data_IF_672936255609
#
_entry.id   IF_672936255609
#
_cell.length_a   1.000
_cell.length_b   1.000
_cell.length_c   1.000
_cell.angle_alpha   90.00
_cell.angle_beta   90.00
_cell.angle_gamma   90.00
#
_symmetry.space_group_name_H-M   'P 1'
#
loop_
_entity.id
_entity.type
_entity.pdbx_description
1 polymer ?
#
# COMPACT_ATOMS: atom_id res chain seq x y z
N UNK A 1 34.18 -0.37 -17.84
CA UNK A 1 35.25 -1.27 -17.98
C UNK A 1 36.45 0.18 -17.60
N UNK A 2 37.11 -0.28 -16.10
CA UNK A 2 38.09 0.78 -16.08
C UNK A 2 37.97 1.56 -15.05
N UNK A 3 38.39 1.66 -13.90
CA UNK A 3 39.28 2.21 -12.97
C UNK A 3 38.76 2.42 -11.39
N UNK A 4 38.85 0.97 -11.40
CA UNK A 4 38.99 0.00 -9.80
C UNK A 4 40.24 -0.96 -9.51
N UNK A 5 41.43 -0.02 -9.94
CA UNK A 5 42.75 -1.14 -9.58
C UNK A 5 43.91 -0.01 -9.64
N UNK A 6 43.90 0.98 -8.35
CA UNK A 6 44.75 1.26 -7.98
C UNK A 6 44.42 2.39 -6.47
N UNK A 7 44.70 1.41 -5.48
CA UNK A 7 45.33 1.90 -4.71
C UNK A 7 45.16 0.98 -3.36
N UNK A 8 46.29 0.07 -3.86
CA UNK A 8 46.87 -0.94 -2.56
C UNK A 8 48.17 -1.33 -2.71
N UNK A 9 49.28 -0.38 -3.25
CA UNK A 9 50.93 -0.10 -2.93
C UNK A 9 51.23 1.02 -2.21
N UNK A 10 50.71 1.02 -0.81
CA UNK A 10 52.02 2.22 0.00
C UNK A 10 51.49 1.44 1.48
N UNK A 11 52.19 0.78 2.23
CA UNK A 11 52.44 0.19 3.23
C UNK A 11 53.36 -0.87 3.22
N UNK A 12 54.56 -0.64 2.54
CA UNK A 12 55.79 -1.42 3.11
C UNK A 12 57.31 -0.81 3.03
N UNK A 13 57.06 -0.49 4.25
CA UNK A 13 59.08 0.13 4.44
C UNK A 13 58.91 1.28 5.95
N UNK A 14 58.81 0.77 6.79
CA UNK A 14 59.05 1.40 7.83
C UNK A 14 59.48 0.46 9.43
N UNK A 15 60.59 -0.67 8.82
CA UNK A 15 61.28 -1.21 9.51
C UNK A 15 62.49 -0.46 10.49
N UNK A 16 63.23 0.24 10.57
CA UNK A 16 64.27 0.80 11.69
C UNK A 16 64.59 0.65 13.28
N UNK A 17 64.78 -0.08 13.69
CA UNK A 17 65.73 -0.42 14.82
C UNK A 17 64.86 0.65 16.26
N UNK A 18 64.82 0.28 17.47
CA UNK A 18 65.57 1.09 18.69
C UNK A 18 65.71 -0.50 19.12
N UNK A 19 66.60 -0.26 20.11
CA UNK A 19 67.17 -0.84 21.15
C UNK A 19 66.38 -1.53 22.39
N UNK A 20 65.84 -2.28 22.61
CA UNK A 20 65.20 -3.09 23.98
C UNK A 20 66.48 -3.41 24.67
N UNK A 21 66.30 -2.69 25.64
CA UNK A 21 67.29 -2.65 26.52
C UNK A 21 66.26 -4.19 27.26
N UNK A 22 67.17 -4.98 27.39
CA UNK A 22 66.79 -6.80 28.06
C UNK A 22 67.09 -6.57 29.93
N UNK A 23 65.60 -6.43 30.15
CA UNK A 23 65.21 -6.73 31.87
C UNK A 23 65.04 -8.08 31.68
N UNK A 24 66.00 -8.63 32.87
CA UNK A 24 65.59 -10.04 33.16
C UNK A 24 64.47 -10.21 33.57
N UNK A 25 63.11 -10.35 33.14
CA UNK A 25 61.99 -11.04 33.56
C UNK A 25 62.12 -12.74 33.59
N UNK A 26 62.85 -12.99 34.75
CA UNK A 26 62.46 -14.24 34.72
C UNK A 26 60.67 -14.61 34.83
N UNK A 27 60.10 -15.33 34.11
CA UNK A 27 58.99 -15.38 34.29
C UNK A 27 59.40 -16.89 34.46
N UNK A 28 58.16 -17.43 35.83
CA UNK A 28 58.23 -18.67 36.20
C UNK A 28 56.82 -18.89 34.86
N UNK A 29 56.51 -19.93 34.21
CA UNK A 29 55.22 -20.53 33.99
C UNK A 29 54.50 -20.81 35.04
N UNK A 30 53.82 -19.79 35.51
CA UNK A 30 52.47 -20.71 36.84
C UNK A 30 52.02 -21.46 35.96
N UNK A 31 52.01 -22.61 36.60
CA UNK A 31 50.90 -23.67 36.11
C UNK A 31 49.65 -23.53 35.96
N UNK A 32 49.28 -24.03 34.39
CA UNK A 32 47.43 -23.57 33.89
C UNK A 32 46.47 -24.40 34.67
N UNK A 33 47.03 -24.10 36.56
CA UNK A 33 45.67 -25.12 37.31
C UNK A 33 45.11 -24.34 37.95
N UNK A 34 44.91 -23.17 36.91
CA UNK A 34 44.11 -21.89 37.07
C UNK A 34 42.61 -21.78 36.95
N UNK A 35 42.51 -22.02 35.45
CA UNK A 35 40.97 -22.10 35.18
C UNK A 35 40.15 -23.08 35.81
N UNK A 36 40.37 -24.39 36.26
CA UNK A 36 39.48 -25.06 36.79
C UNK A 36 39.04 -24.61 38.35
N UNK A 37 40.21 -24.01 39.32
CA UNK A 37 39.77 -23.27 40.45
C UNK A 37 38.63 -22.15 40.18
N UNK A 38 38.82 -21.44 39.52
CA UNK A 38 37.88 -20.37 39.13
C UNK A 38 36.51 -21.09 38.70
N UNK A 39 36.24 -22.30 38.26
CA UNK A 39 34.84 -22.89 38.06
C UNK A 39 34.71 -23.58 38.96
N UNK A 40 35.37 -23.88 40.41
CA UNK A 40 34.77 -24.22 41.03
C UNK A 40 34.00 -23.34 42.16
N UNK A 41 34.79 -22.09 42.22
CA UNK A 41 34.56 -21.26 43.34
C UNK A 41 33.10 -20.74 42.92
N UNK A 42 33.32 -20.66 41.37
CA UNK A 42 31.78 -20.03 40.86
C UNK A 42 30.92 -21.24 41.15
N UNK A 43 30.72 -22.40 41.07
CA UNK A 43 29.84 -22.77 41.80
C UNK A 43 29.05 -23.19 42.95
N UNK A 44 30.55 -22.96 43.99
CA UNK A 44 30.55 -23.06 45.31
C UNK A 44 29.64 -21.59 45.48
N UNK A 45 29.82 -20.27 44.89
CA UNK A 45 29.36 -18.89 45.22
C UNK A 45 27.77 -19.28 44.60
N UNK A 46 27.86 -19.97 43.52
CA UNK A 46 26.40 -20.30 43.00
C UNK A 46 25.79 -21.01 43.88
N UNK A 47 25.46 -22.38 44.80
CA UNK A 47 25.00 -22.77 45.25
C UNK A 47 24.80 -22.58 46.24
N UNK A 48 25.61 -21.35 47.29
CA UNK A 48 25.78 -20.90 48.56
C UNK A 48 24.55 -19.50 48.42
N UNK A 49 24.41 -19.14 47.18
CA UNK A 49 23.99 -17.90 46.93
C UNK A 49 22.49 -17.89 46.36
N UNK A 50 21.76 -19.23 45.75
CA UNK A 50 20.78 -19.96 45.20
C UNK A 50 20.04 -19.14 44.61
N UNK A 51 19.41 -18.29 46.38
CA UNK A 51 18.34 -17.53 46.51
C UNK A 51 18.59 -16.06 45.96
N UNK A 52 19.66 -15.68 45.81
CA UNK A 52 19.33 -14.30 45.00
C UNK A 52 19.27 -14.55 43.83
N UNK A 53 20.13 -15.66 42.87
CA UNK A 53 19.87 -16.21 41.39
C UNK A 53 17.95 -16.67 41.28
N UNK A 54 17.32 -16.96 42.58
CA UNK A 54 15.58 -17.18 41.94
C UNK A 54 14.79 -15.84 42.77
N UNK A 55 15.40 -15.50 43.75
CA UNK A 55 14.64 -13.40 44.04
C UNK A 55 15.03 -13.08 42.54
N UNK A 56 15.71 -12.87 41.71
CA UNK A 56 16.17 -11.96 40.95
C UNK A 56 15.37 -12.55 39.41
N UNK A 57 15.24 -13.38 39.66
CA UNK A 57 14.32 -14.07 38.17
C UNK A 57 12.37 -13.73 38.83
N UNK A 58 12.41 -14.03 39.64
CA UNK A 58 10.98 -13.52 40.50
C UNK A 58 10.83 -12.22 40.02
N UNK A 59 11.81 -11.27 40.45
CA UNK A 59 11.32 -9.63 40.75
C UNK A 59 11.37 -9.51 38.94
N UNK A 60 12.20 -10.17 37.94
CA UNK A 60 12.18 -9.54 36.59
C UNK A 60 10.88 -10.38 35.95
N UNK A 61 10.12 -11.38 36.38
CA UNK A 61 9.17 -12.10 36.01
C UNK A 61 7.61 -11.40 36.41
N UNK A 62 8.03 -10.45 38.02
CA UNK A 62 7.08 -10.15 38.17
C UNK A 62 6.96 -8.20 37.56
N UNK A 63 8.34 -7.92 37.43
CA UNK A 63 8.56 -6.63 36.88
C UNK A 63 7.52 -6.85 35.20
N UNK A 64 7.72 -8.02 34.70
CA UNK A 64 7.58 -8.45 33.24
C UNK A 64 6.06 -8.31 33.26
N UNK A 65 5.38 -9.17 34.19
CA UNK A 65 3.82 -9.53 34.05
C UNK A 65 3.46 -7.79 34.78
N UNK A 66 3.83 -6.48 35.22
CA UNK A 66 3.28 -5.37 35.43
C UNK A 66 3.34 -4.36 34.32
N UNK A 67 4.81 -4.83 33.76
CA UNK A 67 4.42 -4.20 32.76
C UNK A 67 4.06 -4.42 31.42
N UNK A 68 3.57 -5.95 31.27
CA UNK A 68 2.72 -6.41 30.06
C UNK A 68 0.96 -6.11 30.61
N UNK A 69 0.62 -5.69 32.08
CA UNK A 69 -0.75 -5.54 32.13
C UNK A 69 -0.84 -3.83 31.65
N UNK A 70 0.40 -3.12 32.21
CA UNK A 70 0.02 -1.42 31.76
C UNK A 70 0.43 -1.24 30.59
N UNK A 71 0.72 -2.00 29.18
CA UNK A 71 1.10 -1.69 28.00
C UNK A 71 -0.02 -1.73 27.33
N UNK A 72 -0.54 -0.80 26.80
CA UNK A 72 -1.84 -0.62 25.86
C UNK A 72 -1.63 -2.40 24.73
N UNK A 73 -2.78 -2.96 24.71
CA UNK A 73 -2.50 -4.24 23.53
C UNK A 73 -3.23 -3.53 22.26
N UNK A 74 -1.98 -3.83 21.06
CA UNK A 74 -2.76 -3.22 19.60
C UNK A 74 -2.90 -4.66 18.91
N UNK A 75 -3.96 -5.05 18.52
CA UNK A 75 -4.30 -5.78 17.96
C UNK A 75 -4.24 -5.29 16.09
N UNK A 76 -4.31 -6.10 15.14
CA UNK A 76 -4.26 -6.34 13.99
C UNK A 76 -5.33 -6.94 12.94
N UNK A 77 -5.73 -5.59 12.12
CA UNK A 77 -6.82 -6.25 11.18
C UNK A 77 -6.07 -6.55 9.70
N UNK A 78 -6.08 -7.13 8.83
CA UNK A 78 -5.96 -7.11 7.44
C UNK A 78 -7.20 -7.35 6.38
N UNK A 79 -7.16 -6.85 5.71
CA UNK A 79 -8.33 -7.21 4.52
C UNK A 79 -7.35 -7.08 3.23
N UNK A 80 -7.51 -7.62 2.28
CA UNK A 80 -7.28 -8.17 1.03
C UNK A 80 -8.19 -7.31 0.19
N UNK A 81 -7.72 -6.87 -1.23
CA UNK A 81 -8.58 -6.31 -1.85
C UNK A 81 -7.71 -6.07 -3.43
N UNK A 82 -8.50 -6.20 -4.34
CA UNK A 82 -7.60 -5.73 -5.63
C UNK A 82 -8.31 -4.77 -6.53
N UNK A 83 -7.46 -3.76 -6.95
CA UNK A 83 -8.06 -2.47 -7.99
C UNK A 83 -8.37 -3.33 -9.14
N UNK A 84 -9.91 -2.36 -9.73
CA UNK A 84 -10.04 -3.32 -11.22
C UNK A 84 -10.25 -1.64 -12.03
N UNK A 85 -8.96 -1.70 -13.41
CA UNK A 85 -9.16 -0.76 -13.73
C UNK A 85 -10.49 -0.76 -15.25
N UNK A 86 -11.24 0.34 -15.34
CA UNK A 86 -12.14 0.68 -15.92
C UNK A 86 -11.87 1.04 -17.80
N UNK A 87 -10.78 1.03 -18.01
CA UNK A 87 -10.03 1.18 -19.29
C UNK A 87 -9.53 -0.07 -19.61
N UNK A 88 -9.99 -0.54 -20.62
CA UNK A 88 -9.46 -1.84 -21.36
C UNK A 88 -8.56 -2.25 -22.10
N UNK A 89 -8.03 -0.61 -22.15
CA UNK A 89 -6.85 -0.15 -22.86
C UNK A 89 -5.89 -0.54 -22.16
N UNK A 90 -4.59 -1.92 -22.70
CA UNK A 90 -4.05 -2.53 -21.60
C UNK A 90 -3.01 -1.58 -22.10
N UNK A 91 -2.71 -0.70 -21.15
CA UNK A 91 -1.29 0.01 -21.62
C UNK A 91 -0.27 -0.95 -20.56
N UNK A 92 -0.14 -2.09 -21.20
CA UNK A 92 0.74 -3.06 -20.43
C UNK A 92 2.47 -2.42 -20.79
N UNK A 93 3.22 -1.91 -19.57
CA UNK A 93 4.58 -2.01 -19.92
C UNK A 93 4.91 -2.90 -18.91
N UNK A 94 6.34 -3.45 -19.99
CA UNK A 94 7.13 -4.48 -19.20
C UNK A 94 7.93 -3.36 -17.57
N UNK A 95 7.82 -3.70 -16.55
CA UNK A 95 9.01 -3.50 -15.65
C UNK A 95 10.13 -4.01 -15.63
N UNK A 96 11.01 -3.39 -14.93
CA UNK A 96 12.46 -3.71 -14.80
C UNK A 96 12.54 -5.44 -14.31
N UNK A 97 11.69 -6.03 -13.94
CA UNK A 97 11.95 -7.47 -13.52
C UNK A 97 10.79 -8.34 -15.13
N UNK A 98 10.83 -7.85 -15.98
CA UNK A 98 10.25 -8.23 -17.18
C UNK A 98 8.72 -8.71 -16.81
N UNK A 99 8.25 -8.38 -16.17
CA UNK A 99 6.72 -8.52 -15.77
C UNK A 99 5.64 -7.16 -16.55
N UNK A 100 4.95 -8.21 -17.12
CA UNK A 100 3.62 -7.39 -17.81
C UNK A 100 2.77 -6.73 -16.30
N UNK A 101 2.84 -5.48 -16.49
CA UNK A 101 1.97 -4.78 -15.39
C UNK A 101 0.93 -3.82 -16.04
N UNK A 102 -0.26 -3.45 -15.78
CA UNK A 102 -1.29 -2.55 -15.92
C UNK A 102 -1.23 -1.13 -14.65
N UNK A 103 -0.60 -0.47 -16.02
CA UNK A 103 -0.67 1.01 -15.54
C UNK A 103 -1.23 1.22 -15.14
N UNK A 104 -2.61 1.48 -15.11
CA UNK A 104 -3.71 1.96 -14.90
C UNK A 104 -4.23 1.29 -13.29
N UNK A 105 -3.85 -0.03 -13.36
CA UNK A 105 -4.51 -0.63 -12.06
C UNK A 105 -2.80 -0.18 -10.92
N UNK A 106 -2.13 -0.33 -11.38
CA UNK A 106 -0.75 0.28 -10.31
C UNK A 106 -0.75 1.72 -10.27
N UNK A 107 -1.81 2.56 -11.02
CA UNK A 107 -2.09 4.08 -10.81
C UNK A 107 -2.95 4.13 -9.41
N UNK A 108 -4.62 3.45 -9.88
CA UNK A 108 -5.05 3.35 -8.81
C UNK A 108 -4.98 2.60 -7.71
N UNK A 109 -4.32 1.81 -7.71
CA UNK A 109 -3.79 1.11 -6.26
C UNK A 109 -3.27 2.11 -6.03
N UNK A 110 -2.21 2.96 -5.81
CA UNK A 110 -1.36 3.92 -5.27
C UNK A 110 -1.70 5.07 -4.97
N UNK A 111 -3.53 5.46 -5.89
CA UNK A 111 -4.58 6.36 -5.87
C UNK A 111 -5.10 5.97 -4.20
N UNK A 112 -5.95 5.00 -4.51
CA UNK A 112 -6.13 4.13 -3.10
C UNK A 112 -5.64 4.20 -1.80
N UNK A 113 -4.39 4.00 -1.81
CA UNK A 113 -2.98 4.16 -1.01
C UNK A 113 -3.06 5.59 -0.12
N UNK A 114 -2.76 6.66 -1.55
CA UNK A 114 -2.79 7.95 -1.13
C UNK A 114 -3.89 8.37 -0.67
N UNK A 115 -5.33 7.83 -0.77
CA UNK A 115 -6.45 8.44 -0.06
C UNK A 115 -6.21 8.21 1.75
N UNK A 116 -5.64 7.34 1.89
CA UNK A 116 -5.41 6.98 3.57
C UNK A 116 -4.30 7.69 4.39
N UNK A 117 -3.82 8.57 3.30
CA UNK A 117 -2.75 9.29 3.97
C UNK A 117 -3.51 10.59 3.78
N UNK A 118 -4.89 11.35 3.45
CA UNK A 118 -5.44 12.59 3.54
C UNK A 118 -6.26 12.39 4.86
N UNK A 119 -6.08 13.57 5.42
CA UNK A 119 -6.60 14.03 6.62
C UNK A 119 -8.07 14.11 5.77
N UNK A 120 -8.39 14.58 4.79
CA UNK A 120 -9.76 15.37 4.46
C UNK A 120 -10.60 13.76 3.68
N UNK A 121 -9.86 12.92 3.76
CA UNK A 121 -10.52 11.57 2.99
C UNK A 121 -10.76 10.78 4.39
N UNK A 122 -9.75 10.44 5.27
CA UNK A 122 -10.43 10.24 6.36
C UNK A 122 -10.90 10.62 7.40
N UNK A 123 -10.94 11.95 7.50
CA UNK A 123 -11.64 12.62 8.44
C UNK A 123 -13.08 12.19 7.67
N UNK A 124 -13.78 12.23 6.64
CA UNK A 124 -14.86 12.21 6.20
C UNK A 124 -15.22 11.01 6.45
N UNK A 125 -14.92 9.71 6.30
CA UNK A 125 -15.02 8.52 6.31
C UNK A 125 -15.30 8.34 7.97
N UNK A 126 -14.15 8.85 8.78
CA UNK A 126 -14.87 8.65 10.45
C UNK A 126 -16.48 9.48 10.24
N UNK A 127 -16.39 10.58 10.00
CA UNK A 127 -17.80 11.69 9.94
C UNK A 127 -18.97 10.15 9.56
N UNK A 128 -18.69 9.92 8.53
CA UNK A 128 -19.48 9.58 8.02
C UNK A 128 -20.10 7.68 8.04
N UNK A 129 -19.26 7.03 9.29
CA UNK A 129 -19.43 6.02 9.89
C UNK A 129 -19.36 6.23 11.69
N UNK A 130 -19.25 7.22 12.25
CA UNK A 130 -19.42 7.53 13.04
C UNK A 130 -18.19 6.93 14.34
N UNK A 131 -17.22 6.97 13.52
CA UNK A 131 -16.18 6.05 14.28
C UNK A 131 -15.22 6.96 15.17
N UNK A 132 -15.58 7.98 14.95
CA UNK A 132 -15.34 9.28 15.76
C UNK A 132 -15.08 9.21 16.99
N UNK A 133 -16.68 8.77 17.79
CA UNK A 133 -16.37 8.81 18.83
C UNK A 133 -15.34 7.76 19.93
N UNK A 134 -15.71 6.58 19.00
CA UNK A 134 -15.12 5.10 19.41
C UNK A 134 -13.53 5.68 19.51
N UNK A 135 -12.78 6.02 18.36
CA UNK A 135 -11.13 6.61 18.34
C UNK A 135 -11.11 7.40 19.58
N UNK A 136 -11.92 8.65 19.78
CA UNK A 136 -11.87 9.57 20.77
C UNK A 136 -12.78 9.69 21.84
N UNK A 137 -12.88 8.23 22.32
CA UNK A 137 -13.73 7.82 23.66
C UNK A 137 -13.03 8.55 24.98
N UNK A 138 -11.58 8.30 25.10
CA UNK A 138 -10.63 9.13 25.63
C UNK A 138 -10.77 10.29 26.16
N UNK A 139 -11.55 11.45 25.27
CA UNK A 139 -10.92 12.70 25.33
C UNK A 139 -12.78 13.42 25.10
N UNK A 140 -13.81 12.63 25.62
CA UNK A 140 -15.20 12.74 25.64
C UNK A 140 -15.52 12.84 26.87
N UNK A 141 -16.00 13.93 26.92
CA UNK A 141 -16.95 14.86 28.52
C UNK A 141 -18.36 14.35 28.04
N UNK A 142 -18.94 13.72 28.88
CA UNK A 142 -20.35 13.47 28.34
C UNK A 142 -21.16 14.05 29.43
N UNK A 143 -20.54 15.40 29.98
CA UNK A 143 -21.13 16.26 30.47
C UNK A 143 -21.56 17.39 30.21
N UNK A 144 -20.81 17.94 28.94
CA UNK A 144 -20.54 18.81 28.51
C UNK A 144 -21.27 18.51 26.79
N UNK A 145 -21.10 17.45 26.42
CA UNK A 145 -21.31 16.56 25.00
C UNK A 145 -20.22 17.34 24.21
N UNK A 146 -18.94 17.35 24.75
CA UNK A 146 -17.97 18.01 23.83
C UNK A 146 -16.80 17.08 23.86
N UNK A 147 -15.48 17.09 23.52
CA UNK A 147 -14.24 16.77 23.15
C UNK A 147 -13.33 17.55 23.95
N UNK A 148 -12.63 17.03 24.89
CA UNK A 148 -11.59 18.15 25.39
C UNK A 148 -10.44 17.83 24.49
N UNK A 149 -10.22 18.55 22.98
CA UNK A 149 -9.38 18.66 21.92
C UNK A 149 -7.97 19.21 22.10
N UNK A 150 -7.06 18.83 22.34
CA UNK A 150 -5.47 19.78 22.52
C UNK A 150 -5.17 20.98 21.26
N UNK A 151 -6.64 20.77 20.43
CA UNK A 151 -5.87 21.90 19.27
C UNK A 151 -7.73 22.47 18.72
N UNK A 152 -8.33 23.36 19.43
CA UNK A 152 -9.67 24.03 18.76
C UNK A 152 -9.40 24.56 17.90
N UNK A 153 -8.71 24.11 17.52
CA UNK A 153 -9.02 24.52 15.52
C UNK A 153 -9.30 23.46 14.30
N UNK A 154 -9.15 22.61 14.91
CA UNK A 154 -9.52 20.73 14.37
C UNK A 154 -10.77 20.71 14.79
N UNK A 155 -11.59 20.24 13.67
CA UNK A 155 -12.81 19.27 14.46
C UNK A 155 -12.67 17.90 14.84
N UNK A 156 -13.22 17.05 15.53
CA UNK A 156 -13.14 15.92 16.46
C UNK A 156 -12.47 14.91 15.11
N UNK A 157 -13.40 15.26 13.73
CA UNK A 157 -13.19 13.67 12.94
C UNK A 157 -11.70 14.55 12.19
N UNK A 158 -11.30 15.33 11.99
CA UNK A 158 -10.08 16.12 11.80
C UNK A 158 -8.88 15.58 12.50
N UNK A 159 -8.87 15.73 13.73
CA UNK A 159 -8.12 15.40 14.56
C UNK A 159 -8.11 13.92 15.19
N UNK A 160 -8.93 12.63 15.29
CA UNK A 160 -9.21 11.65 14.73
C UNK A 160 -8.32 11.23 14.00
N UNK A 161 -9.22 11.75 12.72
CA UNK A 161 -8.08 11.39 11.19
C UNK A 161 -6.28 11.57 11.21
N UNK A 162 -6.19 13.40 11.80
CA UNK A 162 -4.75 13.21 11.68
C UNK A 162 -3.66 12.34 13.24
N UNK A 163 -4.55 11.26 14.21
CA UNK A 163 -3.97 10.52 14.90
C UNK A 163 -3.59 9.46 14.31
N UNK A 164 -4.63 9.25 13.44
CA UNK A 164 -4.49 7.95 12.75
C UNK A 164 -3.77 7.85 12.03
N UNK A 165 -3.73 9.07 10.83
CA UNK A 165 -2.21 9.12 10.17
C UNK A 165 -0.96 9.64 10.76
N UNK A 166 -0.71 10.43 11.62
CA UNK A 166 0.42 11.24 12.25
C UNK A 166 1.54 10.14 12.63
N UNK A 167 0.63 8.94 13.49
CA UNK A 167 2.09 8.22 14.19
C UNK A 167 2.88 7.31 13.01
N UNK A 168 3.72 8.31 12.45
CA UNK A 168 5.08 7.44 11.73
C UNK A 168 5.90 6.32 12.11
N UNK A 169 5.95 6.55 13.28
CA UNK A 169 6.70 4.79 14.09
C UNK A 169 5.50 3.65 14.02
N UNK A 170 4.12 3.79 13.92
CA UNK A 170 3.63 3.10 14.31
C UNK A 170 2.25 3.17 13.37
N UNK A 171 2.61 2.77 12.03
CA UNK A 171 1.42 3.66 10.88
C UNK A 171 -0.09 2.37 11.61
N UNK A 172 -0.88 3.75 11.87
CA UNK A 172 -2.45 2.75 11.17
C UNK A 172 -2.50 1.71 10.71
N UNK A 173 -2.67 2.36 9.50
CA UNK A 173 -3.12 1.86 8.03
C UNK A 173 -1.71 1.49 6.94
N UNK A 174 -1.17 -0.05 6.98
CA UNK A 174 -0.06 -0.14 6.29
C UNK A 174 -0.67 -0.92 5.13
N UNK A 175 0.40 -0.68 3.97
CA UNK A 175 -0.06 -1.31 2.87
C UNK A 175 1.00 -2.14 2.27
N UNK A 176 0.40 -3.53 2.08
CA UNK A 176 1.57 -4.47 1.28
C UNK A 176 0.62 -5.52 0.10
N UNK A 177 1.62 -4.70 -1.13
CA UNK A 177 1.59 -5.57 -2.27
C UNK A 177 2.09 -6.58 -2.26
N UNK A 178 1.36 -7.87 -2.57
CA UNK A 178 2.14 -8.75 -2.92
C UNK A 178 2.41 -9.63 -4.49
N UNK A 179 3.70 -9.30 -4.55
CA UNK A 179 4.27 -9.38 -6.10
C UNK A 179 3.63 -10.50 -6.53
N UNK A 180 3.30 -11.42 -5.90
CA UNK A 180 2.83 -12.92 -6.84
C UNK A 180 1.56 -12.82 -7.26
N UNK A 181 0.66 -11.93 -7.09
CA UNK A 181 -0.69 -12.56 -6.85
C UNK A 181 -1.53 -11.24 -7.62
N UNK A 182 -0.26 -9.85 -7.30
CA UNK A 182 -1.06 -8.38 -7.24
C UNK A 182 -1.69 -8.09 -6.43
N UNK A 183 -2.12 -9.12 -5.44
CA UNK A 183 -3.07 -8.42 -4.38
C UNK A 183 -2.61 -7.69 -3.51
N UNK A 184 -3.57 -6.39 -3.43
CA UNK A 184 -2.63 -5.80 -2.13
C UNK A 184 -3.51 -6.09 -0.82
N UNK A 185 -2.93 -5.61 0.27
CA UNK A 185 -3.62 -5.99 1.66
C UNK A 185 -3.26 -4.65 2.32
N UNK A 186 -4.33 -4.33 2.86
CA UNK A 186 -4.51 -2.99 4.22
C UNK A 186 -4.17 -4.14 5.73
N UNK A 187 -3.58 -3.47 5.91
CA UNK A 187 -3.24 -3.69 7.63
C UNK A 187 -3.89 -2.55 8.61
N UNK A 188 -4.36 -2.77 9.70
CA UNK A 188 -5.15 -1.33 10.71
C UNK A 188 -4.25 -2.57 11.72
N UNK A 189 -3.17 -1.16 12.90
CA UNK A 189 -3.08 -1.97 13.61
C UNK A 189 -3.98 -0.73 15.04
N UNK A 190 -4.65 -1.11 15.58
CA UNK A 190 -5.13 -0.36 16.82
C UNK A 190 -5.93 -1.46 18.11
N UNK A 191 -6.15 -0.11 19.25
CA UNK A 191 -6.04 -1.23 20.65
C UNK A 191 -7.21 -1.33 20.99
N UNK A 192 -8.51 -1.35 19.85
CA UNK A 192 -9.51 -2.55 19.75
C UNK A 192 -9.81 -3.22 18.23
N UNK A 193 -10.14 -4.30 18.72
CA UNK A 193 -10.25 -5.73 17.91
C UNK A 193 -11.45 -5.08 16.39
N UNK A 194 -12.55 -4.74 17.29
CA UNK A 194 -13.49 -4.10 16.55
C UNK A 194 -13.25 -3.00 15.70
N UNK A 195 -12.69 -1.97 16.25
CA UNK A 195 -12.69 -0.79 15.70
C UNK A 195 -11.40 -1.13 14.82
N UNK A 196 -10.37 -1.82 14.59
CA UNK A 196 -9.17 -2.63 13.35
C UNK A 196 -10.16 -2.97 12.65
N UNK A 197 -10.74 -3.74 12.60
CA UNK A 197 -11.66 -4.64 11.84
C UNK A 197 -12.47 -3.47 10.85
N UNK A 198 -13.54 -2.40 11.49
CA UNK A 198 -14.16 -1.90 10.85
C UNK A 198 -13.76 -0.33 10.13
N UNK A 199 -12.66 -0.48 10.76
CA UNK A 199 -11.52 0.53 9.83
C UNK A 199 -11.05 0.13 8.93
N UNK A 200 -10.61 -1.09 8.68
CA UNK A 200 -10.24 -1.69 7.61
C UNK A 200 -11.53 -1.85 6.71
N UNK A 201 -12.55 -2.57 6.82
CA UNK A 201 -13.09 -2.97 5.89
C UNK A 201 -13.90 -1.39 5.14
N UNK A 202 -14.38 -1.11 6.27
CA UNK A 202 -15.31 0.84 5.91
C UNK A 202 -14.78 1.29 5.43
N UNK A 203 -13.19 1.51 5.65
CA UNK A 203 -11.70 2.40 5.04
C UNK A 203 -12.22 2.08 3.75
N UNK A 204 -11.88 0.62 3.23
CA UNK A 204 -11.81 0.33 1.83
C UNK A 204 -13.25 0.67 0.80
N UNK A 205 -14.12 0.27 1.19
CA UNK A 205 -15.90 0.42 0.84
C UNK A 205 -15.53 1.96 0.54
N UNK A 206 -15.33 2.60 1.49
CA UNK A 206 -15.83 4.53 1.49
C UNK A 206 -14.46 4.46 0.45
N UNK A 207 -13.05 4.12 0.21
CA UNK A 207 -12.23 4.77 -0.73
C UNK A 207 -12.56 4.10 -2.08
N UNK A 208 -13.66 3.37 -2.28
CA UNK A 208 -14.22 2.42 -3.95
C UNK A 208 -14.59 3.67 -3.67
N UNK A 209 -16.12 4.27 -2.96
CA UNK A 209 -17.22 4.99 -3.43
C UNK A 209 -16.74 6.39 -3.54
N UNK A 210 -15.48 6.79 -2.70
CA UNK A 210 -14.87 8.30 -3.01
C UNK A 210 -14.24 8.28 -4.47
N UNK A 211 -13.66 7.12 -4.86
CA UNK A 211 -13.30 6.75 -6.45
C UNK A 211 -14.09 7.20 -6.92
N UNK A 212 -14.74 6.36 -7.32
CA UNK A 212 -16.18 6.09 -7.70
C UNK A 212 -16.50 7.77 -8.10
N UNK A 213 -17.04 8.37 -7.06
CA UNK A 213 -17.07 9.48 -7.17
C UNK A 213 -16.84 10.84 -8.14
N UNK A 214 -15.41 10.36 -8.03
CA UNK A 214 -14.18 11.01 -8.38
C UNK A 214 -14.36 10.85 -10.02
N UNK A 215 -14.14 9.71 -10.41
CA UNK A 215 -14.24 9.46 -11.74
C UNK A 215 -15.47 9.52 -12.28
N UNK A 216 -16.99 9.54 -11.82
CA UNK A 216 -18.02 10.18 -12.23
C UNK A 216 -17.50 11.67 -12.60
N UNK A 217 -17.38 12.01 -11.78
CA UNK A 217 -16.65 13.71 -12.01
C UNK A 217 -15.91 13.79 -13.17
N UNK A 218 -15.07 13.33 -13.31
CA UNK A 218 -13.79 13.58 -14.25
C UNK A 218 -14.42 13.28 -15.41
N UNK A 219 -15.26 11.69 -15.87
CA UNK A 219 -15.89 11.34 -16.92
C UNK A 219 -16.74 12.54 -17.43
N UNK A 220 -17.95 12.89 -16.87
CA UNK A 220 -18.54 13.56 -16.97
C UNK A 220 -18.00 15.12 -17.96
N UNK A 221 -17.16 15.41 -16.68
CA UNK A 221 -16.36 16.84 -17.64
C UNK A 221 -15.88 16.61 -18.98
N UNK A 222 -15.41 15.22 -19.06
CA UNK A 222 -14.66 14.94 -20.68
C UNK A 222 -16.07 15.16 -21.08
N UNK A 223 -17.08 14.46 -20.90
CA UNK A 223 -18.00 14.38 -21.97
C UNK A 223 -18.80 15.59 -22.45
N UNK A 224 -18.30 16.57 -21.15
CA UNK A 224 -19.31 17.72 -21.58
C UNK A 224 -18.43 18.75 -22.34
N UNK A 225 -16.84 18.58 -22.36
CA UNK A 225 -15.67 19.19 -23.34
C UNK A 225 -16.12 18.37 -24.66
N UNK A 226 -16.18 17.16 -24.70
CA UNK A 226 -16.05 16.42 -25.83
C UNK A 226 -16.98 17.08 -26.85
N UNK A 227 -18.83 16.97 -26.04
CA UNK A 227 -19.87 17.71 -25.95
C UNK A 227 -20.13 18.67 -26.79
N UNK A 228 -18.79 19.95 -26.07
CA UNK A 228 -18.83 21.50 -26.89
C UNK A 228 -17.70 21.57 -28.13
N UNK A 229 -17.29 20.37 -28.06
CA UNK A 229 -16.48 20.57 -29.20
C UNK A 229 -17.20 19.65 -30.34
N UNK A 230 -17.92 18.73 -29.92
CA UNK A 230 -18.96 18.02 -30.99
C UNK A 230 -19.80 19.21 -31.84
N UNK A 231 -20.47 20.49 -30.77
CA UNK A 231 -21.16 21.26 -31.23
C UNK A 231 -20.47 22.51 -32.08
N UNK A 232 -19.38 22.38 -31.80
CA UNK A 232 -18.53 24.01 -32.50
C UNK A 232 -18.32 23.09 -33.75
N UNK A 233 -17.17 22.30 -33.88
CA UNK A 233 -17.70 21.46 -35.22
C UNK A 233 -18.52 21.05 -36.21
N UNK A 234 -19.78 20.60 -35.39
CA UNK A 234 -21.06 21.16 -36.11
C UNK A 234 -21.89 22.54 -36.24
N UNK A 235 -21.29 23.04 -35.76
CA UNK A 235 -22.26 24.62 -36.34
C UNK A 235 -21.32 25.14 -37.26
N UNK A 236 -19.67 24.71 -37.55
CA UNK A 236 -18.98 24.86 -38.67
C UNK A 236 -19.24 24.69 -39.73
N UNK A 237 -19.40 23.02 -39.75
CA UNK A 237 -19.87 22.68 -40.97
C UNK A 237 -21.50 22.85 -41.41
N UNK A 238 -22.38 23.21 -40.45
CA UNK A 238 -23.65 23.75 -40.68
C UNK A 238 -23.75 25.44 -41.38
N UNK A 239 -22.46 26.17 -41.34
CA UNK A 239 -22.57 27.30 -42.18
C UNK A 239 -21.34 27.11 -43.14
N UNK A 240 -20.92 26.20 -42.96
CA UNK A 240 -20.15 25.91 -44.99
C UNK A 240 -21.11 25.21 -45.47
N UNK A 241 -21.56 24.23 -45.28
CA UNK A 241 -22.53 23.61 -45.99
C UNK A 241 -24.06 24.76 -46.76
N UNK A 242 -24.06 25.16 -45.65
CA UNK A 242 -24.75 26.97 -46.39
C UNK A 242 -24.24 27.30 -47.71
N UNK A 243 -22.94 27.17 -47.95
CA UNK A 243 -22.31 28.17 -49.12
C UNK A 243 -22.13 27.08 -49.72
N UNK A 244 -22.28 26.05 -49.90
CA UNK A 244 -21.64 24.75 -50.69
C UNK A 244 -23.16 24.41 -51.48
N UNK A 245 -24.14 24.34 -51.15
CA UNK A 245 -25.44 24.15 -51.47
C UNK A 245 -25.46 24.06 -53.24
N UNK A 246 -24.64 25.22 -53.58
CA UNK A 246 -24.63 25.59 -55.42
C UNK A 246 -24.12 24.54 -56.18
N UNK A 247 -23.46 23.65 -55.70
CA UNK A 247 -22.69 22.49 -56.61
C UNK A 247 -23.26 20.74 -56.40
N UNK A 248 -23.51 20.92 -57.06
CA UNK A 248 -24.15 19.09 -57.58
C UNK A 248 -23.21 17.86 -57.21
N UNK A 249 -22.63 17.08 -56.30
CA UNK A 249 -22.13 15.66 -56.30
C UNK A 249 -23.05 14.93 -55.73
N UNK A 250 -22.86 13.80 -55.89
CA UNK A 250 -23.32 12.59 -55.83
C UNK A 250 -22.53 12.41 -54.62
N UNK A 251 -22.22 13.08 -52.96
CA UNK A 251 -21.63 12.12 -51.97
C UNK A 251 -22.44 11.25 -51.66
N UNK A 252 -21.31 9.80 -51.39
CA UNK A 252 -22.46 8.88 -50.62
C UNK A 252 -21.79 9.83 -48.81
N UNK A 253 -23.95 9.15 -48.16
CA UNK A 253 -24.29 10.36 -47.24
C UNK A 253 -23.59 9.75 -45.73
N UNK A 254 -22.68 10.41 -45.15
CA UNK A 254 -22.23 10.38 -44.14
C UNK A 254 -22.70 9.93 -42.86
N UNK A 255 -23.77 10.00 -43.38
CA UNK A 255 -25.21 9.12 -41.97
C UNK A 255 -24.73 7.30 -42.25
N UNK A 256 -24.45 7.18 -43.50
CA UNK A 256 -24.53 5.88 -43.65
C UNK A 256 -22.97 5.14 -42.85
N UNK A 257 -22.08 6.14 -43.40
CA UNK A 257 -20.43 5.51 -43.08
C UNK A 257 -20.68 5.66 -41.36
N UNK A 258 -21.42 6.45 -40.89
CA UNK A 258 -21.84 6.40 -38.96
C UNK A 258 -22.54 5.09 -38.97
N UNK A 259 -23.42 4.48 -39.03
CA UNK A 259 -24.50 3.95 -39.46
C UNK A 259 -23.46 2.35 -39.08
N UNK A 260 -22.90 2.31 -39.93
CA UNK A 260 -21.91 1.44 -39.94
C UNK A 260 -20.82 1.05 -39.39
N UNK A 261 -20.19 2.08 -38.63
CA UNK A 261 -18.90 2.50 -37.71
C UNK A 261 -19.48 2.04 -36.60
N UNK A 262 -20.94 2.28 -36.35
CA UNK A 262 -21.26 2.20 -34.83
C UNK A 262 -21.97 0.99 -34.30
N UNK A 263 -22.19 0.13 -36.12
CA UNK A 263 -22.81 -1.02 -35.95
C UNK A 263 -21.88 -1.77 -35.87
N UNK A 264 -20.12 -1.26 -36.40
CA UNK A 264 -18.78 -2.62 -36.29
C UNK A 264 -18.76 -2.25 -34.77
N UNK A 265 -18.48 -1.18 -33.75
CA UNK A 265 -18.01 -0.91 -32.66
C UNK A 265 -19.32 -1.77 -31.94
N UNK A 266 -20.58 -1.70 -31.91
CA UNK A 266 -21.46 -2.79 -30.87
C UNK A 266 -20.88 -4.21 -31.29
N UNK A 267 -20.55 -4.44 -32.33
CA UNK A 267 -20.52 -5.94 -32.46
C UNK A 267 -19.03 -6.54 -32.49
N UNK A 268 -17.86 -5.27 -31.89
CA UNK A 268 -16.81 -5.74 -31.35
C UNK A 268 -16.67 -5.90 -30.06
N UNK A 269 -17.77 -4.65 -29.26
CA UNK A 269 -18.16 -5.06 -27.58
C UNK A 269 -18.94 -6.39 -27.36
N UNK A 270 -20.03 -7.07 -28.24
CA UNK A 270 -20.32 -8.13 -28.52
C UNK A 270 -19.19 -8.86 -28.50
N UNK A 271 -18.23 -9.29 -29.28
CA UNK A 271 -17.41 -10.43 -29.47
C UNK A 271 -16.36 -10.38 -27.77
N UNK A 272 -16.24 -9.15 -27.84
CA UNK A 272 -15.12 -9.15 -26.09
C UNK A 272 -15.88 -9.75 -25.06
N UNK A 273 -17.25 -9.09 -24.98
CA UNK A 273 -17.74 -9.87 -23.88
C UNK A 273 -18.64 -11.44 -24.17
N UNK A 274 -18.80 -11.82 -25.29
CA UNK A 274 -18.49 -13.11 -25.58
C UNK A 274 -17.52 -14.09 -25.28
N UNK A 275 -16.43 -13.89 -26.14
CA UNK A 275 -14.78 -14.31 -25.69
C UNK A 275 -14.70 -14.29 -24.19
N UNK A 276 -14.96 -13.79 -23.16
CA UNK A 276 -14.76 -13.56 -21.75
C UNK A 276 -15.86 -14.38 -21.21
N UNK A 277 -17.07 -14.60 -21.50
CA UNK A 277 -17.84 -15.49 -21.07
C UNK A 277 -17.80 -16.72 -21.31
N UNK A 278 -18.21 -17.17 -22.98
CA UNK A 278 -17.56 -18.23 -23.57
C UNK A 278 -16.91 -18.48 -24.59
N UNK A 279 -15.89 -19.08 -23.57
CA UNK A 279 -14.44 -18.72 -25.24
C UNK A 279 -14.66 -19.71 -27.01
N UNK A 280 -15.13 -20.97 -26.39
CA UNK A 280 -15.48 -22.22 -27.19
C UNK A 280 -17.05 -22.02 -28.04
N UNK A 281 -17.43 -20.79 -28.00
CA UNK A 281 -18.76 -20.61 -28.90
C UNK A 281 -18.97 -20.43 -30.29
N UNK A 282 -19.47 -21.26 -31.04
CA UNK A 282 -19.48 -21.61 -32.77
C UNK A 282 -19.93 -19.97 -33.09
N UNK A 283 -20.77 -19.18 -31.99
CA UNK A 283 -21.46 -17.96 -32.45
C UNK A 283 -20.03 -16.73 -32.48
N UNK A 284 -18.26 -17.00 -32.05
CA UNK A 284 -17.91 -16.38 -31.53
C UNK A 284 -17.15 -16.23 -33.52
N UNK A 285 -16.90 -17.20 -34.14
CA UNK A 285 -16.54 -17.52 -35.51
C UNK A 285 -17.66 -16.66 -36.26
N UNK A 286 -18.33 -16.93 -36.09
CA UNK A 286 -19.88 -16.38 -37.14
C UNK A 286 -19.66 -14.50 -36.87
N UNK A 287 -19.52 -14.21 -35.94
CA UNK A 287 -19.65 -12.64 -35.43
C UNK A 287 -17.79 -11.99 -36.15
N UNK A 288 -16.77 -12.90 -35.46
CA UNK A 288 -15.74 -12.55 -36.36
C UNK A 288 -15.89 -12.10 -38.05
N UNK A 289 -16.35 -12.99 -38.54
CA UNK A 289 -16.58 -13.11 -40.20
C UNK A 289 -17.66 -12.03 -40.34
N UNK A 290 -18.70 -11.43 -39.98
CA UNK A 290 -19.49 -10.19 -39.65
C UNK A 290 -18.78 -8.99 -39.48
N UNK A 291 -17.59 -9.00 -38.32
CA UNK A 291 -17.09 -7.60 -37.92
C UNK A 291 -16.04 -7.53 -39.54
N UNK A 292 -15.17 -8.77 -40.29
CA UNK A 292 -14.56 -8.65 -40.73
C UNK A 292 -15.33 -7.97 -42.61
N UNK A 293 -16.66 -8.59 -42.69
CA UNK A 293 -17.09 -7.65 -43.66
C UNK A 293 -17.59 -6.27 -43.63
N UNK A 294 -18.03 -5.79 -41.92
CA UNK A 294 -18.26 -4.50 -42.19
C UNK A 294 -16.87 -3.76 -42.35
N UNK A 295 -15.70 -4.38 -41.69
CA UNK A 295 -14.45 -3.60 -41.84
C UNK A 295 -13.81 -3.32 -43.27
N UNK A 296 -14.35 -4.66 -43.82
CA UNK A 296 -14.05 -4.56 -45.76
C UNK A 296 -14.61 -3.36 -45.82
N UNK A 297 -16.32 -3.17 -46.38
CA UNK A 297 -17.08 -2.44 -46.47
C UNK A 297 -16.82 -1.08 -46.19
N UNK A 298 -16.89 -1.00 -44.71
CA UNK A 298 -16.21 0.43 -44.73
C UNK A 298 -14.72 0.81 -45.01
N UNK A 299 -13.58 -0.05 -45.13
CA UNK A 299 -12.33 0.35 -46.13
C UNK A 299 -12.80 0.98 -47.50
N UNK A 300 -13.93 -0.05 -48.46
CA UNK A 300 -14.05 0.78 -49.63
C UNK A 300 -14.71 1.75 -49.67
N UNK A 301 -16.02 1.85 -48.28
CA UNK A 301 -16.66 3.32 -48.87
C UNK A 301 -15.88 4.58 -48.52
N UNK A 302 -14.44 4.35 -47.32
CA UNK A 302 -13.06 5.20 -47.09
C UNK A 302 -12.59 5.24 -48.33
N UNK A 303 -11.99 4.10 -48.91
CA UNK A 303 -11.19 4.74 -50.53
C UNK A 303 -12.26 5.22 -51.76
N UNK A 304 -13.53 5.38 -51.60
CA UNK A 304 -14.44 6.16 -52.79
C UNK A 304 -14.16 7.21 -52.24
N UNK A 305 -13.92 7.74 -50.79
CA UNK A 305 -13.97 9.03 -50.43
C UNK A 305 -12.91 9.71 -50.49
N UNK A 306 -11.75 9.07 -50.41
CA UNK A 306 -10.30 9.88 -50.05
C UNK A 306 -9.97 9.66 -51.82
N UNK A 307 -10.72 8.80 -52.59
CA UNK A 307 -10.24 9.50 -54.19
C UNK A 307 -11.32 11.14 -54.63
N UNK A 308 -12.01 11.87 -53.77
CA UNK A 308 -12.97 12.79 -53.86
C UNK A 308 -12.76 14.09 -52.96
N UNK A 309 -11.74 14.13 -51.97
CA UNK A 309 -11.64 14.89 -51.28
C UNK A 309 -10.53 15.41 -50.71
N UNK A 310 -9.26 15.91 -50.69
CA UNK A 310 -8.03 15.82 -49.93
C UNK A 310 -8.34 17.37 -48.48
N UNK A 311 -9.41 17.70 -48.37
CA UNK A 311 -9.56 18.78 -47.46
C UNK A 311 -10.33 18.75 -46.65
N UNK A 312 -11.91 18.00 -47.25
CA UNK A 312 -13.51 17.64 -46.27
C UNK A 312 -12.82 16.63 -45.59
N UNK A 313 -11.71 15.39 -46.14
CA UNK A 313 -11.55 14.02 -45.45
C UNK A 313 -11.48 13.57 -44.02
N UNK A 314 -10.29 15.10 -43.58
CA UNK A 314 -9.60 15.26 -42.44
C UNK A 314 -10.28 15.39 -41.31
N UNK A 315 -10.97 16.43 -41.53
CA UNK A 315 -12.24 17.02 -41.26
C UNK A 315 -13.11 16.23 -40.11
N UNK A 316 -13.64 15.31 -41.01
CA UNK A 316 -14.73 13.73 -41.52
C UNK A 316 -14.12 12.92 -39.80
N UNK A 317 -12.81 12.60 -39.92
CA UNK A 317 -12.39 11.71 -39.30
C UNK A 317 -12.38 12.21 -38.12
N UNK A 318 -11.65 13.31 -37.77
CA UNK A 318 -11.46 13.90 -36.63
C UNK A 318 -12.90 14.36 -35.57
N UNK A 319 -14.25 14.40 -36.68
CA UNK A 319 -15.62 14.45 -35.94
C UNK A 319 -16.10 13.08 -35.39
N UNK A 320 -15.79 11.95 -36.26
CA UNK A 320 -15.75 10.24 -35.92
C UNK A 320 -14.79 9.88 -35.24
N UNK A 321 -14.20 10.42 -34.75
CA UNK A 321 -12.61 10.04 -33.57
C UNK A 321 -13.58 10.74 -32.65
N UNK A 322 -13.54 11.85 -32.51
CA UNK A 322 -14.43 12.69 -31.14
C UNK A 322 -16.04 11.66 -30.64
N UNK A 323 -16.71 11.70 -31.75
CA UNK A 323 -17.87 10.89 -31.79
C UNK A 323 -18.23 9.29 -30.65
N UNK A 324 -16.50 8.84 -31.34
CA UNK A 324 -16.37 7.54 -30.83
C UNK A 324 -15.76 7.84 -29.24
N UNK A 325 -15.09 9.15 -28.83
CA UNK A 325 -14.31 8.97 -27.77
C UNK A 325 -15.47 9.62 -26.90
N UNK A 326 -16.53 10.35 -27.25
CA UNK A 326 -18.13 10.56 -26.76
C UNK A 326 -18.88 9.38 -26.24
N UNK A 327 -19.11 8.43 -27.18
CA UNK A 327 -19.81 7.27 -26.82
C UNK A 327 -19.03 5.82 -25.74
N UNK A 328 -17.59 6.23 -25.94
CA UNK A 328 -16.96 5.63 -25.38
C UNK A 328 -16.98 6.17 -23.80
N UNK A 329 -17.40 7.17 -23.69
CA UNK A 329 -17.11 8.03 -22.10
C UNK A 329 -18.78 7.94 -21.85
N UNK A 330 -19.57 8.28 -22.53
CA UNK A 330 -20.87 7.96 -21.94
C UNK A 330 -21.36 6.55 -21.52
N UNK A 331 -20.81 5.31 -22.34
CA UNK A 331 -20.77 3.76 -21.65
C UNK A 331 -20.10 4.08 -20.40
N UNK A 332 -18.95 3.96 -20.13
CA UNK A 332 -18.13 4.27 -19.06
C UNK A 332 -18.72 4.97 -17.98
N UNK A 333 -19.67 6.28 -18.46
CA UNK A 333 -20.31 7.05 -17.15
C UNK A 333 -21.24 6.44 -16.74
N UNK A 334 -22.40 5.16 -17.49
CA UNK A 334 -23.33 4.41 -17.59
C UNK A 334 -22.65 3.53 -16.41
N UNK A 335 -21.74 3.08 -16.98
CA UNK A 335 -20.92 1.47 -15.70
C UNK A 335 -20.80 1.99 -14.46
N UNK A 336 -20.21 3.75 -14.45
CA UNK A 336 -19.87 3.94 -12.55
C UNK A 336 -20.84 4.04 -12.39
N UNK A 337 -22.02 4.85 -12.91
CA UNK A 337 -23.25 5.35 -12.26
C UNK A 337 -23.72 3.57 -12.02
N UNK A 338 -23.87 3.20 -12.40
CA UNK A 338 -24.61 1.52 -12.23
C UNK A 338 -24.22 0.78 -10.81
N UNK A 339 -22.94 1.17 -10.51
CA UNK A 339 -22.67 1.01 -9.36
C UNK A 339 -22.47 -0.90 -9.49
N UNK A 340 -22.42 -1.35 -10.31
CA UNK A 340 -22.03 -2.96 -11.39
C UNK A 340 -20.66 -3.30 -10.51
N UNK A 341 -19.69 -2.20 -11.07
CA UNK A 341 -18.46 -2.70 -11.55
C UNK A 341 -17.30 -1.57 -10.22
N UNK A 342 -17.24 -2.25 -9.17
CA UNK A 342 -16.49 -1.70 -8.01
C UNK A 342 -14.93 -0.87 -8.61
N UNK A 343 -14.29 -0.36 -8.56
CA UNK A 343 -13.06 0.24 -8.77
C UNK A 343 -11.66 -0.68 -7.12
N UNK A 344 -12.61 -0.66 -6.60
CA UNK A 344 -11.58 -1.45 -5.23
C UNK A 344 -12.83 -2.58 -4.77
N UNK A 345 -12.19 -3.70 -5.11
CA UNK A 345 -12.76 -5.50 -4.85
C UNK A 345 -12.37 -5.67 -3.22
N UNK A 346 -12.78 -6.04 -2.15
CA UNK A 346 -12.22 -6.40 -1.60
C UNK A 346 -12.88 -8.12 -1.53
N UNK A 347 -11.05 -8.87 -1.42
CA UNK A 347 -11.63 -10.14 -1.72
C UNK A 347 -11.31 -10.36 -0.43
N UNK A 348 -10.91 -10.52 0.67
CA UNK A 348 -10.36 -11.03 2.12
C UNK A 348 -11.14 -10.26 3.19
N UNK A 349 -12.28 -10.38 3.66
CA UNK A 349 -12.84 -9.57 4.33
C UNK A 349 -11.57 -9.40 6.07
N UNK A 350 -11.31 -8.76 6.38
CA UNK A 350 -10.76 -8.11 7.79
C UNK A 350 -11.67 -9.15 8.41
N UNK A 351 -11.43 -10.16 9.80
CA UNK A 351 -12.08 -10.23 10.82
C UNK A 351 -11.69 -10.08 12.27
N UNK A 352 -12.35 -9.52 13.37
CA UNK A 352 -11.94 -9.36 14.65
C UNK A 352 -10.89 -10.33 15.08
N UNK A 353 -9.86 -9.98 15.74
CA UNK A 353 -8.26 -10.75 16.01
C UNK A 353 -8.56 -10.61 17.61
N UNK A 354 -8.92 -12.34 17.42
CA UNK A 354 -8.69 -12.42 18.77
C UNK A 354 -7.60 -12.31 20.15
N UNK A 355 -6.45 -12.49 19.86
CA UNK A 355 -5.32 -12.39 20.00
C UNK A 355 -4.47 -10.73 19.77
N UNK A 356 -4.12 -10.25 20.75
CA UNK A 356 -3.28 -8.88 20.12
C UNK A 356 -1.77 -9.29 19.97
N UNK A 357 -1.50 -8.38 18.69
CA UNK A 357 -0.34 -8.62 18.19
C UNK A 357 1.11 -8.13 18.54
N UNK A 358 0.09 -6.95 19.59
CA UNK A 358 1.73 -6.45 20.51
C UNK A 358 1.05 -6.24 21.62
N UNK A 359 1.86 -6.00 22.58
CA UNK A 359 3.23 -6.25 22.69
C UNK A 359 3.56 -7.82 22.83
N UNK A 360 4.59 -8.74 21.76
CA UNK A 360 4.92 -10.05 21.89
C UNK A 360 5.06 -10.77 23.34
N UNK A 361 4.17 -10.76 24.05
CA UNK A 361 4.28 -11.70 25.70
C UNK A 361 5.43 -12.53 25.55
N UNK A 362 5.30 -13.56 24.41
CA UNK A 362 6.26 -14.53 24.47
C UNK A 362 7.64 -14.07 24.30
N UNK A 363 8.53 -13.30 23.25
CA UNK A 363 9.65 -12.47 23.21
C UNK A 363 10.00 -11.51 24.92
N UNK A 364 8.90 -10.86 25.50
CA UNK A 364 9.13 -10.24 26.64
C UNK A 364 9.47 -11.26 27.59
N UNK A 365 8.82 -12.44 28.26
CA UNK A 365 9.19 -13.25 28.89
C UNK A 365 9.98 -13.83 28.62
N UNK A 366 10.39 -14.28 27.42
CA UNK A 366 11.75 -14.69 27.26
C UNK A 366 12.97 -14.05 27.21
N UNK A 367 13.01 -12.81 27.13
CA UNK A 367 13.89 -11.63 27.60
C UNK A 367 14.00 -11.39 28.73
N UNK A 368 12.98 -11.19 29.51
CA UNK A 368 12.95 -11.13 31.25
C UNK A 368 13.53 -11.85 32.16
N UNK A 369 13.42 -12.88 31.26
CA UNK A 369 13.93 -15.12 31.88
C UNK A 369 15.76 -14.07 31.48
N UNK A 370 16.28 -14.10 30.28
CA UNK A 370 17.74 -13.66 30.11
C UNK A 370 18.06 -12.79 31.40
N UNK A 371 17.40 -11.53 31.42
CA UNK A 371 17.99 -10.81 31.82
C UNK A 371 17.72 -10.87 33.61
N UNK A 372 17.01 -11.39 34.17
CA UNK A 372 16.83 -11.72 35.40
C UNK A 372 17.76 -13.00 35.23
N UNK A 373 18.19 -14.43 34.25
CA UNK A 373 19.11 -15.06 34.52
C UNK A 373 20.58 -14.22 34.68
N UNK A 374 21.26 -13.39 33.93
CA UNK A 374 21.86 -12.62 33.85
C UNK A 374 22.72 -11.63 35.35
N UNK A 375 21.37 -10.76 35.60
CA UNK A 375 21.24 -10.06 36.60
C UNK A 375 21.45 -10.56 37.82
N UNK A 376 20.95 -11.49 38.31
CA UNK A 376 21.04 -12.68 39.30
C UNK A 376 22.59 -13.25 39.66
N UNK A 377 23.18 -13.84 38.00
CA UNK A 377 24.59 -14.52 37.95
C UNK A 377 25.02 -13.14 38.66
N UNK A 378 25.14 -11.73 38.00
CA UNK A 378 25.68 -10.70 38.65
C UNK A 378 25.77 -10.19 40.30
N UNK A 379 24.23 -10.54 40.84
CA UNK A 379 24.13 -10.19 41.54
C UNK A 379 25.07 -10.88 42.52
N UNK A 380 25.32 -12.46 42.43
CA UNK A 380 25.62 -13.49 43.57
C UNK A 380 27.34 -13.11 43.43
N UNK A 381 27.65 -12.71 42.83
CA UNK A 381 29.25 -12.29 42.54
C UNK A 381 29.41 -10.83 43.36
N UNK A 382 28.59 -9.91 43.25
CA UNK A 382 28.43 -8.72 43.58
C UNK A 382 28.79 -9.35 44.93
N UNK A 383 27.19 -9.90 45.64
CA UNK A 383 27.46 -9.76 47.28
C UNK A 383 28.35 -11.51 47.64
N UNK A 384 28.90 -12.01 46.89
CA UNK A 384 30.18 -12.62 47.21
C UNK A 384 31.49 -12.08 47.42
N UNK A 385 31.35 -11.05 46.51
CA UNK A 385 32.99 -9.75 46.62
C UNK A 385 32.90 -8.78 47.83
N UNK A 386 31.24 -8.29 47.90
CA UNK A 386 31.27 -7.32 49.00
C UNK A 386 31.46 -8.22 50.85
N UNK A 387 31.41 -8.92 50.39
CA UNK A 387 31.33 -10.55 51.74
C UNK A 387 32.79 -10.62 51.68
N UNK A 388 33.93 -11.57 50.95
CA UNK A 388 34.78 -10.90 50.98
C UNK A 388 35.83 -10.22 51.55
N UNK A 389 35.20 -8.79 50.85
CA UNK A 389 35.97 -7.85 51.13
C UNK A 389 35.96 -7.08 52.52
N UNK A 390 34.59 -7.39 53.12
CA UNK A 390 34.02 -7.47 54.89
C UNK A 390 34.56 -8.10 55.83
N UNK A 391 35.44 -9.23 55.42
CA UNK A 391 35.69 -10.75 56.03
C UNK A 391 37.77 -9.93 56.06
N UNK A 392 38.05 -9.75 54.66
CA UNK A 392 38.99 -9.32 54.87
C UNK A 392 39.56 -7.67 55.38
N UNK A 393 38.20 -6.42 55.87
CA UNK A 393 39.02 -5.58 56.65
C UNK A 393 38.81 -6.31 57.89
N UNK A 394 38.02 -7.59 58.44
CA UNK A 394 37.88 -7.53 59.75
C UNK A 394 38.98 -8.40 60.34
N UNK A 395 39.72 -8.77 59.86
CA UNK A 395 40.94 -9.30 60.13
C UNK A 395 42.13 -8.09 60.26
N UNK A 396 41.93 -7.25 59.82
CA UNK A 396 43.37 -6.56 59.80
C UNK A 396 43.09 -4.92 60.77
N UNK A 397 41.95 -5.25 61.42
CA UNK A 397 41.53 -4.34 62.84
C UNK A 397 41.24 -5.47 63.91
#
# INVERSE_FOLDING_TARGET
>A
MSSEQQENDQFKDLNTSSNVTQFPHTYHPQNPKGTNFYLSELQLSLKRNWWILLASLLIAFLGTWFYLELTQKTYVARVSYEVIPLNHVNLQQKNDEGRIVDLEEEFLNQRTIRLFQKIEFVSFFLDRTGLTSLILADLYDPKTDTYDLPNDLLSPDEFAAASLIGNTKNPTFEFQTEKSSGLTSLTVQFHNPELATSLANDGLRWANDYLLSQEIVVTQRELDSLGQSLSQLGAEKSMEVKSAEMGNSLSVSPLVLENLQQRLIDRQIELGVLEKTQPNAASIAGMKAEIGVLEAKLAELNKQRDGQSTGAGRESEEIAKLRIQFAQNQSRLELLQSGQQPLVRIIDRAIPPENPSKPNTRLILALSLVVGLFGGVFLVFLVDFVRKTRQRLSVNS
#
